data_IF_425560959887
#
_entry.id   IF_425560959887
#
_cell.length_a   1.000
_cell.length_b   1.000
_cell.length_c   1.000
_cell.angle_alpha   90.00
_cell.angle_beta   90.00
_cell.angle_gamma   90.00
#
_symmetry.space_group_name_H-M   'P 1'
#
loop_
_entity.id
_entity.type
_entity.pdbx_description
1 polymer ?
#
# COMPACT_ATOMS: atom_id res chain seq x y z
N UNK A 1 26.10 16.89 1.31
CA UNK A 1 25.51 16.88 2.71
C UNK A 1 26.48 17.46 3.44
N UNK A 2 26.00 18.25 3.88
CA UNK A 2 27.57 19.13 5.71
C UNK A 2 27.32 17.94 6.85
N UNK A 3 28.17 17.71 6.80
CA UNK A 3 28.49 16.53 8.09
C UNK A 3 27.44 16.25 9.31
N UNK A 4 27.64 17.42 9.39
CA UNK A 4 27.01 18.06 10.66
C UNK A 4 25.64 17.98 10.99
N UNK A 5 25.34 18.58 9.48
CA UNK A 5 23.51 18.54 9.76
C UNK A 5 23.45 17.16 9.15
N UNK A 6 23.83 15.94 8.37
CA UNK A 6 23.88 14.37 8.48
C UNK A 6 23.87 14.05 10.23
N UNK A 7 24.78 14.30 10.88
CA UNK A 7 24.70 14.24 12.39
C UNK A 7 23.64 14.10 13.03
N UNK A 8 22.69 15.49 12.76
CA UNK A 8 21.83 16.34 13.74
C UNK A 8 20.65 15.16 13.30
N UNK A 9 20.58 15.44 11.49
CA UNK A 9 19.14 14.57 10.82
C UNK A 9 19.32 12.70 11.85
N UNK A 10 20.24 12.57 11.91
CA UNK A 10 20.21 11.13 12.28
C UNK A 10 19.99 11.18 13.67
N UNK A 11 20.32 11.93 14.52
CA UNK A 11 20.47 12.07 16.17
C UNK A 11 19.19 12.95 16.68
N UNK A 12 18.21 13.34 15.77
CA UNK A 12 17.41 14.29 16.24
C UNK A 12 17.52 15.78 16.68
N UNK A 13 18.94 15.62 16.59
CA UNK A 13 19.47 17.20 17.18
C UNK A 13 18.93 18.35 16.26
N UNK A 14 17.85 19.16 17.03
CA UNK A 14 17.59 19.83 15.89
C UNK A 14 17.67 21.28 16.32
N UNK A 15 18.74 21.48 17.34
CA UNK A 15 19.29 22.43 18.21
C UNK A 15 20.51 23.29 16.83
N UNK A 16 21.49 21.83 16.93
CA UNK A 16 22.64 21.87 15.70
C UNK A 16 22.16 22.54 14.47
N UNK A 17 21.01 22.04 14.13
CA UNK A 17 20.30 22.30 12.42
C UNK A 17 19.82 23.56 12.51
N UNK A 18 19.15 23.80 13.45
CA UNK A 18 18.98 25.73 13.13
C UNK A 18 19.89 26.24 13.27
N UNK A 19 21.50 26.02 14.19
CA UNK A 19 22.38 27.08 14.23
C UNK A 19 22.73 26.97 13.27
N UNK A 20 22.99 25.73 12.52
CA UNK A 20 23.73 25.77 11.13
C UNK A 20 22.80 26.27 10.06
N UNK A 21 21.17 25.88 10.14
CA UNK A 21 20.52 26.98 9.26
C UNK A 21 20.45 28.36 9.41
N UNK A 22 20.81 28.75 10.64
CA UNK A 22 20.65 30.67 11.02
C UNK A 22 21.99 31.02 10.25
N UNK A 23 23.30 30.35 9.74
CA UNK A 23 24.38 30.72 9.12
C UNK A 23 24.36 31.03 8.10
N UNK A 24 23.79 30.06 7.46
CA UNK A 24 23.42 28.98 6.07
C UNK A 24 22.03 28.55 5.92
N UNK A 25 20.97 29.68 5.11
CA UNK A 25 19.14 28.63 5.02
C UNK A 25 19.48 27.50 4.44
N UNK A 26 20.50 27.84 3.26
CA UNK A 26 20.61 26.68 1.82
C UNK A 26 21.15 25.32 2.36
N UNK A 27 21.75 25.27 3.60
CA UNK A 27 22.49 23.94 4.28
C UNK A 27 21.29 22.93 4.03
N UNK A 28 20.08 23.25 4.74
CA UNK A 28 19.10 22.06 4.73
C UNK A 28 18.48 21.32 3.10
N UNK A 29 18.72 22.18 2.56
CA UNK A 29 19.08 21.71 0.82
C UNK A 29 20.06 20.76 0.43
N UNK A 30 20.22 20.78 1.39
CA UNK A 30 21.56 19.39 0.76
C UNK A 30 21.26 18.43 0.89
N UNK A 31 22.10 17.76 0.16
CA UNK A 31 21.58 16.28 0.12
C UNK A 31 22.39 15.04 -0.08
N UNK A 32 22.37 14.48 0.60
CA UNK A 32 23.54 12.74 0.65
C UNK A 32 23.90 12.43 -1.06
N UNK A 33 24.42 11.78 -0.92
CA UNK A 33 24.86 10.99 -2.90
C UNK A 33 23.46 10.60 -3.33
N UNK A 34 22.89 9.73 -2.23
CA UNK A 34 21.59 8.98 -3.03
C UNK A 34 20.57 10.19 -2.68
N UNK A 35 20.59 11.16 -3.08
CA UNK A 35 19.40 12.03 -2.73
C UNK A 35 18.50 13.15 -1.73
N UNK A 36 19.32 11.69 -0.54
CA UNK A 36 18.27 12.00 1.31
C UNK A 36 18.27 13.20 1.38
N UNK A 37 17.57 14.23 1.97
CA UNK A 37 17.67 15.49 2.86
C UNK A 37 17.52 15.55 4.02
N UNK A 38 18.23 16.21 4.52
CA UNK A 38 17.86 16.47 5.96
C UNK A 38 16.47 15.71 7.07
N UNK A 39 15.43 15.94 5.84
CA UNK A 39 14.25 15.35 6.29
C UNK A 39 13.80 13.84 6.59
N UNK A 40 14.41 13.17 5.11
CA UNK A 40 14.65 11.97 4.96
C UNK A 40 15.56 11.39 5.77
N UNK A 41 16.34 11.69 6.61
CA UNK A 41 17.20 11.14 7.21
C UNK A 41 16.23 10.94 9.13
N UNK A 42 15.73 12.35 9.03
CA UNK A 42 15.11 12.39 10.37
C UNK A 42 13.87 11.40 10.35
N UNK A 43 13.24 11.22 8.69
CA UNK A 43 12.07 10.47 8.28
C UNK A 43 12.50 8.99 8.95
N UNK A 44 13.65 8.77 8.80
CA UNK A 44 14.21 7.27 9.00
C UNK A 44 14.14 6.91 10.37
N UNK A 45 14.60 7.93 10.99
CA UNK A 45 15.17 7.68 12.39
C UNK A 45 13.68 8.20 13.64
N UNK A 46 12.62 8.70 12.81
CA UNK A 46 11.01 8.94 13.22
C UNK A 46 11.60 10.44 14.36
N UNK A 47 12.44 11.04 14.14
CA UNK A 47 12.78 12.91 14.74
C UNK A 47 11.65 13.20 14.93
N UNK A 48 10.43 13.36 15.25
CA UNK A 48 9.08 14.19 14.75
C UNK A 48 9.31 15.65 14.85
N UNK A 49 10.35 16.09 16.42
CA UNK A 49 10.37 16.90 16.60
C UNK A 49 11.63 18.49 15.53
N UNK A 50 12.68 17.05 14.87
CA UNK A 50 13.32 17.87 14.07
C UNK A 50 12.47 18.08 13.18
N UNK A 51 12.18 17.19 12.02
CA UNK A 51 10.81 17.33 11.13
C UNK A 51 10.00 18.77 11.15
N UNK A 52 9.86 18.77 12.14
CA UNK A 52 8.90 20.28 12.41
C UNK A 52 9.28 21.55 12.52
N UNK A 53 10.73 21.39 12.82
CA UNK A 53 11.44 22.37 13.05
C UNK A 53 12.13 22.51 11.70
N UNK A 54 12.51 21.44 10.91
CA UNK A 54 13.14 21.73 9.64
C UNK A 54 11.71 22.61 8.75
N UNK A 55 10.85 21.96 9.27
CA UNK A 55 9.81 22.50 7.97
C UNK A 55 9.37 23.99 8.43
N UNK A 56 9.41 24.48 9.41
CA UNK A 56 9.28 25.75 10.52
C UNK A 56 10.05 26.56 9.05
N UNK A 57 11.56 25.72 9.16
CA UNK A 57 12.21 26.51 8.35
C UNK A 57 12.17 26.52 7.07
N UNK A 58 12.00 25.46 6.57
CA UNK A 58 11.93 25.61 4.58
C UNK A 58 11.01 24.03 4.59
N UNK A 59 9.78 24.13 3.91
CA UNK A 59 8.83 23.63 3.60
C UNK A 59 8.99 22.57 2.73
N UNK A 60 9.62 23.46 1.85
CA UNK A 60 9.91 22.85 0.19
C UNK A 60 10.60 21.20 0.49
N UNK A 61 11.28 21.06 1.92
CA UNK A 61 11.77 19.39 2.20
C UNK A 61 10.48 18.57 2.04
N UNK A 62 9.49 18.95 2.21
CA UNK A 62 8.20 17.80 2.11
C UNK A 62 8.19 17.32 0.37
N UNK A 63 8.74 18.15 -0.38
CA UNK A 63 8.48 17.74 -2.02
C UNK A 63 9.64 16.92 -2.13
N UNK A 64 11.10 17.08 -1.86
CA UNK A 64 12.08 16.27 -1.99
C UNK A 64 12.06 14.87 -2.37
N UNK A 65 12.48 14.44 -2.84
CA UNK A 65 12.22 13.25 -3.67
C UNK A 65 13.96 12.24 -3.56
N UNK A 66 14.27 11.43 -2.79
CA UNK A 66 14.97 10.83 -3.22
C UNK A 66 15.43 9.83 -4.07
N UNK A 67 17.11 8.95 -4.22
CA UNK A 67 16.88 7.91 -5.14
C UNK A 67 16.08 6.93 -5.57
N UNK A 68 15.61 6.34 -3.98
CA UNK A 68 14.46 5.38 -3.98
C UNK A 68 13.25 5.77 -4.47
N UNK A 69 12.93 7.27 -5.29
CA UNK A 69 11.80 7.44 -5.62
C UNK A 69 10.83 8.34 -3.64
N UNK A 70 11.21 8.06 -2.95
CA UNK A 70 10.71 8.10 -1.93
C UNK A 70 10.57 9.93 -1.56
N UNK A 71 9.20 10.53 -1.58
CA UNK A 71 8.99 11.77 -0.16
C UNK A 71 9.54 11.02 1.15
N UNK A 72 9.95 12.51 2.34
CA UNK A 72 9.65 12.14 3.44
C UNK A 72 8.74 11.46 4.17
N UNK A 73 7.61 11.78 3.33
CA UNK A 73 5.92 10.97 4.18
C UNK A 73 6.11 9.52 3.68
N UNK A 74 6.83 9.52 2.62
CA UNK A 74 6.79 7.79 2.58
C UNK A 74 7.57 7.27 2.78
N UNK A 75 9.38 8.03 3.25
CA UNK A 75 10.20 7.10 3.65
C UNK A 75 10.01 6.99 5.33
N UNK A 76 9.00 7.90 6.25
CA UNK A 76 8.26 8.02 7.53
C UNK A 76 7.23 6.77 7.23
N UNK A 77 6.57 6.18 6.35
CA UNK A 77 5.95 5.29 6.29
C UNK A 77 6.53 4.12 5.99
N UNK A 78 6.98 3.68 5.25
CA UNK A 78 8.55 2.46 5.13
C UNK A 78 8.90 2.28 6.19
N UNK A 79 9.23 3.34 6.76
CA UNK A 79 10.50 3.25 8.16
C UNK A 79 9.42 2.64 9.58
N UNK A 80 7.90 2.45 9.41
CA UNK A 80 6.68 2.22 10.30
C UNK A 80 6.87 3.72 11.51
N UNK A 81 7.36 5.02 11.21
CA UNK A 81 7.67 5.86 12.01
C UNK A 81 5.98 6.80 11.75
N UNK A 82 5.04 5.77 12.29
CA UNK A 82 3.26 6.13 12.42
C UNK A 82 2.84 7.96 12.69
N UNK A 83 3.58 8.00 13.52
CA UNK A 83 3.07 9.48 14.09
C UNK A 83 3.85 10.58 13.58
N UNK A 84 5.05 10.30 12.64
CA UNK A 84 5.52 11.12 11.88
C UNK A 84 4.78 11.15 10.57
N UNK A 85 4.72 9.90 9.87
CA UNK A 85 3.77 10.22 8.67
C UNK A 85 2.56 10.66 8.80
N UNK A 86 1.72 10.60 9.76
CA UNK A 86 0.38 11.24 9.86
C UNK A 86 0.76 12.70 10.45
N UNK A 87 1.80 13.38 10.99
CA UNK A 87 2.40 14.44 10.74
C UNK A 87 2.52 15.18 9.67
N UNK A 88 3.48 14.35 8.95
CA UNK A 88 3.81 14.51 7.25
C UNK A 88 2.90 14.68 6.36
N UNK A 89 1.73 13.89 6.46
CA UNK A 89 0.51 13.75 5.78
C UNK A 89 -0.18 15.46 6.00
N UNK A 90 -0.17 15.51 7.26
CA UNK A 90 -1.18 16.62 7.60
C UNK A 90 -0.42 18.30 7.11
N UNK A 91 0.90 18.04 7.12
CA UNK A 91 1.89 19.22 6.51
C UNK A 91 1.09 19.21 5.29
N UNK A 92 1.74 18.40 4.43
CA UNK A 92 1.50 18.34 3.04
C UNK A 92 -0.11 18.91 2.30
N UNK A 93 -0.90 18.04 3.28
CA UNK A 93 -2.67 18.57 3.25
C UNK A 93 -2.45 19.96 3.42
N UNK A 94 -2.45 20.37 4.51
CA UNK A 94 -1.99 21.93 4.47
C UNK A 94 -1.48 22.96 3.18
N UNK A 95 -0.15 22.07 2.82
CA UNK A 95 0.50 22.93 1.62
C UNK A 95 -0.36 22.54 0.43
N UNK A 96 -1.62 22.04 0.34
CA UNK A 96 -2.06 20.81 -0.74
C UNK A 96 -1.00 20.52 -2.24
N UNK A 97 -0.17 19.81 -1.47
CA UNK A 97 0.64 18.82 -1.91
C UNK A 97 0.75 17.50 -2.10
N UNK A 98 -0.55 17.11 -2.80
CA UNK A 98 -1.10 16.02 -3.31
C UNK A 98 0.25 15.69 -4.17
N UNK A 99 0.67 16.00 -4.95
CA UNK A 99 1.20 14.90 -6.18
C UNK A 99 2.51 13.77 -4.64
N UNK A 100 3.01 15.01 -4.01
CA UNK A 100 4.10 14.76 -2.78
C UNK A 100 3.47 13.40 -2.25
N UNK A 101 2.35 13.37 -1.84
CA UNK A 101 1.46 12.38 -1.14
C UNK A 101 1.53 10.93 -1.80
N UNK A 102 0.64 11.47 -3.12
CA UNK A 102 0.37 10.42 -4.15
C UNK A 102 2.11 9.82 -4.58
N UNK A 103 3.29 9.98 -4.57
CA UNK A 103 4.77 9.52 -4.73
C UNK A 103 4.74 8.25 -4.26
N UNK A 104 5.66 7.41 -5.23
CA UNK A 104 5.79 6.00 -5.26
C UNK A 104 7.15 5.68 -4.89
N UNK A 105 7.87 4.28 -4.50
CA UNK A 105 9.12 4.55 -4.41
C UNK A 105 9.45 3.96 -5.73
N UNK A 106 10.74 3.62 -6.04
CA UNK A 106 11.31 2.72 -7.04
C UNK A 106 10.43 1.11 -6.93
N UNK A 107 10.13 0.88 -5.90
CA UNK A 107 9.27 -0.82 -6.55
C UNK A 107 8.06 -0.49 -6.17
N UNK A 108 7.56 0.77 -6.40
CA UNK A 108 5.79 1.16 -6.86
C UNK A 108 5.11 1.50 -5.60
N UNK A 109 5.37 1.28 -4.30
CA UNK A 109 4.96 0.91 -3.44
C UNK A 109 4.59 2.88 -2.58
N UNK A 110 3.55 3.08 -2.56
CA UNK A 110 2.83 4.55 -2.02
C UNK A 110 2.95 4.17 -0.17
N UNK A 111 2.70 5.16 0.06
CA UNK A 111 2.70 5.52 1.50
C UNK A 111 1.35 4.71 2.21
N UNK A 112 0.37 4.49 1.36
CA UNK A 112 -0.80 3.50 1.70
C UNK A 112 -0.16 1.95 1.37
N UNK A 113 0.57 1.25 0.77
CA UNK A 113 1.33 0.08 0.27
C UNK A 113 2.12 -0.32 1.37
N UNK A 114 2.89 0.63 2.11
CA UNK A 114 3.72 0.42 3.33
C UNK A 114 3.10 0.64 4.30
N UNK A 115 2.03 1.37 4.61
CA UNK A 115 0.97 1.16 5.91
C UNK A 115 0.47 0.13 6.11
N UNK A 116 -0.03 -1.27 5.18
CA UNK A 116 -0.43 -2.20 4.63
C UNK A 116 0.42 -3.38 5.58
N UNK A 117 1.40 -3.14 4.60
CA UNK A 117 2.18 -4.16 4.87
C UNK A 117 2.94 -4.57 5.86
N UNK A 118 3.24 -3.36 6.43
CA UNK A 118 3.84 -3.22 7.86
C UNK A 118 2.46 -3.21 8.80
N UNK A 119 1.77 -3.54 9.05
CA UNK A 119 0.60 -3.63 9.57
C UNK A 119 0.18 -2.05 10.58
N UNK A 120 0.04 -1.28 9.78
CA UNK A 120 0.08 -0.04 11.04
C UNK A 120 -1.44 0.69 10.03
N UNK A 121 -2.85 -0.18 10.59
CA UNK A 121 -4.14 -0.55 9.98
C UNK A 121 -4.49 1.35 10.02
N UNK A 122 -4.13 2.11 11.30
CA UNK A 122 -4.49 3.27 12.00
C UNK A 122 -4.10 4.38 10.85
N UNK A 123 -3.11 3.79 10.10
CA UNK A 123 -2.07 5.26 9.32
C UNK A 123 -2.57 5.11 7.58
N UNK A 124 -3.05 3.46 7.83
CA UNK A 124 -3.64 2.78 6.04
C UNK A 124 -5.06 3.93 6.32
N UNK A 125 -6.22 3.56 7.78
CA UNK A 125 -6.99 4.47 7.37
C UNK A 125 -7.09 6.25 7.29
N UNK A 126 -6.29 6.76 7.57
CA UNK A 126 -5.46 7.96 8.08
C UNK A 126 -5.52 8.01 6.46
N UNK A 127 -4.24 7.87 5.74
CA UNK A 127 -3.91 7.62 4.35
C UNK A 127 -5.36 7.87 3.21
N UNK A 128 -6.39 7.11 3.71
CA UNK A 128 -7.15 6.74 2.72
C UNK A 128 -7.91 8.02 2.67
N UNK A 129 -8.15 8.30 4.22
CA UNK A 129 -9.30 9.12 4.35
C UNK A 129 -8.77 10.73 3.66
N UNK A 130 -7.62 11.01 4.20
CA UNK A 130 -6.42 11.73 3.65
C UNK A 130 -6.70 12.20 1.67
N UNK A 131 -6.21 11.16 1.17
CA UNK A 131 -5.98 11.05 0.21
C UNK A 131 -6.71 9.65 -0.64
N UNK A 132 -7.78 9.76 -1.27
CA UNK A 132 -8.52 8.29 -1.75
C UNK A 132 -7.45 7.88 -3.00
N UNK A 133 -6.86 9.06 -3.38
CA UNK A 133 -5.92 8.65 -5.09
C UNK A 133 -4.98 7.69 -4.95
N UNK A 134 -4.39 7.32 -3.50
CA UNK A 134 -3.56 6.96 -3.07
C UNK A 134 -4.10 5.27 -3.10
N UNK A 135 -5.21 4.68 -3.23
CA UNK A 135 -5.83 3.76 -3.05
C UNK A 135 -6.07 3.38 -4.85
N UNK A 136 -5.50 3.92 -5.96
CA UNK A 136 -5.67 3.44 -7.01
C UNK A 136 -4.25 2.85 -7.77
N UNK A 137 -3.22 3.28 -7.21
CA UNK A 137 -2.02 2.60 -7.53
C UNK A 137 -1.83 1.32 -7.14
N UNK A 138 -0.98 0.65 -8.07
CA UNK A 138 -0.24 -0.65 -7.99
C UNK A 138 0.92 -0.77 -8.28
N UNK A 139 2.04 -1.50 -7.07
CA UNK A 139 3.51 -1.82 -7.42
C UNK A 139 3.56 -2.65 -8.63
N UNK A 140 5.19 -2.42 -8.46
CA UNK A 140 5.79 -3.41 -9.79
C UNK A 140 5.27 -4.70 -9.49
N UNK A 141 4.66 -5.12 -8.62
CA UNK A 141 4.52 -6.68 -8.64
C UNK A 141 2.47 -6.48 -8.73
N UNK A 142 2.33 -5.81 -9.43
CA UNK A 142 0.92 -5.28 -9.89
C UNK A 142 -0.27 -5.22 -8.27
N UNK A 143 0.45 -5.22 -7.15
CA UNK A 143 -0.03 -5.47 -6.04
C UNK A 143 -1.20 -4.00 -5.83
N UNK A 144 -2.26 -3.96 -5.73
CA UNK A 144 -2.95 -3.02 -5.14
C UNK A 144 -2.90 -2.68 -3.59
N UNK A 145 -3.12 -1.60 -3.16
CA UNK A 145 -3.63 -1.32 -2.21
C UNK A 145 -4.32 -2.81 -0.85
N UNK A 146 -6.14 -2.57 -1.40
CA UNK A 146 -7.05 -3.41 -1.67
C UNK A 146 -6.75 -4.81 -1.43
N UNK A 147 -6.13 -5.35 -2.35
CA UNK A 147 -5.57 -6.64 -2.26
C UNK A 147 -4.32 -6.53 -1.75
N UNK A 148 -3.65 -6.04 -0.44
CA UNK A 148 -3.31 -6.40 0.25
C UNK A 148 -3.60 -6.27 1.34
N UNK A 149 -4.72 -5.35 1.50
CA UNK A 149 -5.45 -5.50 2.82
C UNK A 149 -6.40 -7.10 2.87
N UNK A 150 -6.67 -7.34 1.80
CA UNK A 150 -7.77 -8.47 1.85
C UNK A 150 -6.38 -9.58 2.31
N UNK A 151 -5.65 -9.88 1.37
CA UNK A 151 -4.52 -11.05 1.69
C UNK A 151 -4.25 -11.01 2.99
N UNK A 152 -4.48 -9.70 4.03
CA UNK A 152 -4.18 -9.50 5.60
C UNK A 152 -5.38 -9.61 6.19
N UNK A 153 -6.36 -9.98 5.96
CA UNK A 153 -7.84 -10.09 6.30
C UNK A 153 -7.73 -8.29 7.16
N UNK A 154 -7.18 -7.49 6.74
CA UNK A 154 -8.07 -6.19 7.36
C UNK A 154 -9.21 -5.60 6.83
N UNK A 155 -10.45 -5.87 7.34
CA UNK A 155 -11.14 -6.00 6.69
C UNK A 155 -12.04 -4.59 6.92
N UNK A 156 -11.52 -3.57 8.12
CA UNK A 156 -11.83 -2.25 7.93
C UNK A 156 -11.46 -2.02 7.07
N UNK A 157 -9.62 -1.81 6.90
CA UNK A 157 -8.88 -1.33 5.84
C UNK A 157 -9.81 -1.56 4.27
N UNK A 158 -9.90 -2.58 4.33
CA UNK A 158 -10.77 -3.19 2.78
C UNK A 158 -11.82 -2.46 2.78
N UNK A 159 -12.84 -2.20 3.49
CA UNK A 159 -14.32 -1.64 3.37
C UNK A 159 -13.92 -0.53 3.48
N UNK A 160 -12.91 0.64 3.86
CA UNK A 160 -13.03 2.14 3.24
C UNK A 160 -11.87 1.82 2.29
N UNK A 161 -11.61 0.87 1.35
CA UNK A 161 -11.11 0.69 0.56
C UNK A 161 -12.12 0.32 -0.75
N UNK A 162 -13.13 -0.18 -0.35
CA UNK A 162 -13.86 -0.64 -1.31
C UNK A 162 -15.43 0.47 -1.78
N UNK A 163 -15.29 0.84 -0.86
CA UNK A 163 -15.90 2.78 -0.46
C UNK A 163 -15.52 3.43 -1.57
N UNK A 164 -14.51 3.42 -1.91
CA UNK A 164 -13.39 4.37 -3.24
C UNK A 164 -14.21 4.14 -4.89
N UNK A 165 -14.78 4.78 -5.28
CA UNK A 165 -14.94 4.47 -6.79
C UNK A 165 -14.32 4.48 -7.78
N UNK A 166 -12.89 3.50 -8.18
CA UNK A 166 -12.11 3.73 -8.35
C UNK A 166 -10.34 2.95 -8.20
N UNK A 167 -11.04 2.44 -6.56
CA UNK A 167 -9.58 1.81 -5.66
C UNK A 167 -9.18 0.65 -6.52
N UNK A 168 -7.67 0.55 -6.70
CA UNK A 168 -7.36 -0.41 -7.44
C UNK A 168 -7.57 -2.03 -6.68
N UNK A 169 -7.88 -3.22 -7.60
CA UNK A 169 -8.20 -4.53 -6.68
C UNK A 169 -7.03 -5.70 -7.50
N UNK A 170 -6.22 -5.21 -8.02
CA UNK A 170 -5.33 -6.12 -8.96
C UNK A 170 -4.23 -6.40 -7.55
N UNK A 171 -3.61 -7.55 -8.17
CA UNK A 171 -2.66 -8.76 -7.49
C UNK A 171 -2.17 -8.89 -8.97
N UNK A 172 -0.73 -9.43 -8.74
CA UNK A 172 0.03 -10.40 -9.22
C UNK A 172 -0.65 -11.43 -9.84
N UNK A 173 -0.58 -11.69 -11.76
CA UNK A 173 -0.83 -12.51 -12.11
C UNK A 173 -2.02 -12.31 -12.34
N UNK A 174 -3.10 -11.03 -12.56
CA UNK A 174 -4.41 -10.63 -12.34
C UNK A 174 -5.06 -11.51 -10.84
N UNK A 175 -4.18 -11.95 -10.21
CA UNK A 175 -4.96 -12.36 -8.96
C UNK A 175 -5.73 -10.97 -8.32
N UNK A 176 -7.32 -11.04 -8.88
CA UNK A 176 -8.14 -10.18 -8.17
C UNK A 176 -8.23 -10.10 -6.75
N UNK A 177 -8.80 -9.33 -5.84
CA UNK A 177 -9.24 -9.19 -4.41
C UNK A 177 -9.94 -10.68 -4.34
N UNK A 178 -11.56 -11.24 -4.92
CA UNK A 178 -12.12 -12.52 -4.80
C UNK A 178 -10.86 -13.45 -4.76
N UNK A 179 -10.21 -13.55 -5.55
CA UNK A 179 -9.15 -14.48 -5.28
C UNK A 179 -7.98 -14.70 -3.98
N UNK A 180 -8.09 -13.60 -3.64
CA UNK A 180 -7.58 -13.57 -2.18
C UNK A 180 -8.13 -13.58 -1.09
N UNK A 181 -9.64 -13.46 -1.19
CA UNK A 181 -10.73 -13.65 0.07
C UNK A 181 -10.94 -14.99 -0.46
N UNK A 182 -11.00 -15.86 -1.13
CA UNK A 182 -10.92 -17.49 -0.94
C UNK A 182 -9.98 -17.86 -0.46
N UNK A 183 -8.31 -17.25 -0.92
CA UNK A 183 -7.32 -17.87 -0.50
C UNK A 183 -7.20 -18.08 1.16
N UNK A 184 -7.73 -17.12 1.85
CA UNK A 184 -7.92 -16.66 3.10
C UNK A 184 -8.98 -17.42 3.68
N UNK A 185 -9.81 -17.61 2.85
CA UNK A 185 -10.88 -18.29 3.33
C UNK A 185 -12.27 -17.56 4.06
N UNK A 186 -12.15 -15.87 3.67
CA UNK A 186 -12.96 -15.00 4.86
C UNK A 186 -14.59 -14.68 3.72
N UNK A 187 -15.56 -15.84 4.12
CA UNK A 187 -16.67 -15.29 3.90
C UNK A 187 -17.29 -14.39 3.62
N UNK A 188 -16.95 -13.59 4.53
CA UNK A 188 -17.50 -12.14 4.89
C UNK A 188 -17.05 -11.38 3.87
N UNK A 189 -15.53 -11.38 4.12
CA UNK A 189 -14.89 -10.33 2.52
C UNK A 189 -15.67 -10.62 1.38
N UNK A 190 -15.36 -12.18 1.01
CA UNK A 190 -15.82 -12.64 -0.33
C UNK A 190 -17.21 -12.24 -0.40
N UNK A 191 -18.53 -12.13 0.43
CA UNK A 191 -19.69 -11.97 0.38
C UNK A 191 -20.01 -10.43 0.14
N UNK A 192 -19.03 -9.24 0.36
CA UNK A 192 -19.08 -7.64 0.07
C UNK A 192 -18.36 -7.59 -0.91
N UNK A 193 -17.55 -8.29 -1.64
CA UNK A 193 -17.05 -8.45 -2.86
C UNK A 193 -17.66 -8.76 -3.39
N UNK A 194 -18.69 -9.92 -3.92
CA UNK A 194 -19.42 -10.41 -4.73
C UNK A 194 -20.91 -9.38 -4.72
N UNK A 195 -21.17 -8.34 -3.29
CA UNK A 195 -22.36 -7.51 -3.73
C UNK A 195 -21.82 -6.13 -4.23
N UNK A 196 -20.63 -6.17 -4.26
CA UNK A 196 -20.00 -4.79 -4.53
C UNK A 196 -19.65 -4.96 -6.15
N UNK A 197 -18.59 -5.57 -6.65
CA UNK A 197 -18.07 -5.86 -7.71
C UNK A 197 -18.13 -7.59 -8.02
N UNK A 198 -19.78 -7.98 -8.46
CA UNK A 198 -20.09 -9.11 -8.85
C UNK A 198 -19.09 -9.36 -10.22
N UNK A 199 -18.23 -8.97 -11.38
CA UNK A 199 -17.92 -8.76 -12.56
C UNK A 199 -16.72 -9.95 -12.06
N UNK A 200 -15.85 -9.71 -10.64
CA UNK A 200 -14.66 -10.11 -10.54
C UNK A 200 -14.46 -12.03 -10.01
N UNK A 201 -16.03 -11.69 -9.82
CA UNK A 201 -16.30 -13.54 -9.40
C UNK A 201 -15.93 -14.63 -11.02
N UNK A 202 -15.29 -14.00 -12.26
CA UNK A 202 -15.84 -14.39 -13.32
C UNK A 202 -14.49 -14.30 -14.16
N UNK A 203 -12.76 -13.23 -13.67
CA UNK A 203 -11.85 -12.93 -13.83
C UNK A 203 -11.16 -14.04 -13.64
N UNK A 204 -10.51 -14.49 -15.03
CA UNK A 204 -9.55 -15.60 -14.40
C UNK A 204 -8.28 -14.97 -14.43
N UNK A 205 -7.40 -15.80 -13.29
CA UNK A 205 -5.80 -15.75 -12.93
C UNK A 205 -5.24 -15.28 -14.76
N UNK A 206 -3.80 -15.32 -14.21
CA UNK A 206 -3.11 -15.43 -15.60
C UNK A 206 -2.02 -17.20 -15.54
N UNK A 207 -2.25 -17.68 -14.67
CA UNK A 207 -1.13 -18.63 -14.19
C UNK A 207 -1.67 -19.63 -14.72
N UNK A 208 -2.93 -19.86 -14.01
CA UNK A 208 -3.39 -21.15 -14.22
C UNK A 208 -4.68 -21.07 -15.47
N UNK A 209 -5.52 -19.91 -15.00
CA UNK A 209 -6.87 -19.39 -15.63
C UNK A 209 -8.26 -20.16 -15.15
N UNK A 210 -7.32 -19.71 -13.83
CA UNK A 210 -8.94 -20.23 -12.40
C UNK A 210 -9.75 -18.68 -11.80
N UNK A 211 -10.48 -19.24 -11.51
CA UNK A 211 -11.41 -18.16 -11.20
C UNK A 211 -11.38 -18.39 -9.88
N UNK A 212 -11.89 -17.62 -9.01
CA UNK A 212 -12.25 -17.76 -7.74
C UNK A 212 -12.88 -18.81 -7.19
N UNK A 213 -13.98 -19.18 -7.89
CA UNK A 213 -14.32 -20.44 -7.91
C UNK A 213 -13.83 -21.92 -7.74
N UNK A 214 -12.98 -21.77 -9.32
CA UNK A 214 -12.44 -22.96 -9.36
C UNK A 214 -10.89 -23.10 -8.04
N UNK A 215 -10.77 -21.99 -7.28
CA UNK A 215 -9.84 -22.20 -6.44
C UNK A 215 -10.50 -22.22 -5.31
N UNK A 216 -12.10 -22.12 -5.06
CA UNK A 216 -12.76 -22.34 -3.40
C UNK A 216 -12.54 -23.88 -3.33
N UNK A 217 -13.16 -24.29 -4.39
CA UNK A 217 -12.87 -26.11 -4.61
C UNK A 217 -12.07 -26.38 -4.58
N UNK A 218 -10.73 -26.25 -5.23
CA UNK A 218 -9.35 -27.06 -5.36
C UNK A 218 -8.47 -26.59 -3.54
N UNK A 219 -9.04 -25.51 -3.31
CA UNK A 219 -8.43 -25.03 -1.59
C UNK A 219 -9.27 -25.33 -0.18
N UNK A 220 -10.73 -26.34 -0.71
CA UNK A 220 -11.56 -26.78 0.00
C UNK A 220 -12.25 -25.46 0.90
N UNK A 221 -12.50 -24.37 0.71
CA UNK A 221 -13.26 -23.06 0.83
C UNK A 221 -14.85 -22.86 1.15
N UNK A 222 -15.42 -24.10 1.14
CA UNK A 222 -17.10 -24.53 1.15
C UNK A 222 -17.46 -23.03 1.86
N UNK A 223 -17.08 -22.46 2.44
CA UNK A 223 -17.54 -21.17 3.01
C UNK A 223 -18.24 -19.91 1.91
N UNK A 224 -16.80 -19.86 1.77
CA UNK A 224 -16.46 -18.84 0.60
C UNK A 224 -17.24 -19.38 -0.73
N UNK A 225 -17.20 -20.70 -0.97
CA UNK A 225 -18.25 -21.49 -2.26
C UNK A 225 -20.00 -21.43 -2.02
N UNK A 226 -20.26 -21.43 -1.16
CA UNK A 226 -21.59 -21.13 -0.61
C UNK A 226 -21.66 -19.76 -1.05
N UNK A 227 -20.99 -18.80 -0.97
CA UNK A 227 -21.52 -17.31 -0.76
C UNK A 227 -20.90 -16.93 -2.34
N UNK A 228 -20.72 -17.54 -2.92
CA UNK A 228 -20.36 -17.37 -4.26
C UNK A 228 -22.14 -17.97 -5.26
N UNK A 229 -22.16 -19.21 -4.70
CA UNK A 229 -23.20 -20.12 -5.39
C UNK A 229 -24.77 -19.10 -4.94
N UNK A 230 -24.56 -18.62 -4.01
CA UNK A 230 -25.98 -18.01 -3.32
C UNK A 230 -25.99 -16.53 -3.96
N UNK A 231 -24.93 -15.94 -4.30
CA UNK A 231 -24.99 -15.02 -5.07
C UNK A 231 -25.01 -15.06 -6.47
N UNK A 232 -24.53 -15.91 -7.35
CA UNK A 232 -25.08 -16.78 -8.46
C UNK A 232 -24.67 -17.82 -8.79
N UNK A 233 -25.81 -18.55 -8.94
CA UNK A 233 -25.94 -20.04 -9.28
C UNK A 233 -24.88 -20.32 -10.34
N UNK A 234 -25.16 -19.81 -11.45
CA UNK A 234 -24.45 -19.87 -12.66
C UNK A 234 -23.12 -19.97 -12.62
N UNK A 235 -22.20 -19.53 -11.67
CA UNK A 235 -21.09 -19.48 -11.55
C UNK A 235 -20.81 -21.08 -11.57
N UNK A 236 -21.30 -21.70 -10.88
CA UNK A 236 -21.30 -23.56 -10.45
C UNK A 236 -21.24 -24.12 -11.79
N UNK A 237 -21.56 -23.68 -13.34
CA UNK A 237 -21.35 -24.37 -14.41
C UNK A 237 -19.97 -24.21 -14.89
N UNK A 238 -19.32 -22.96 -14.55
CA UNK A 238 -17.88 -22.57 -14.76
C UNK A 238 -16.79 -23.76 -14.57
N UNK A 239 -16.97 -24.43 -13.35
CA UNK A 239 -16.41 -25.91 -12.49
C UNK A 239 -16.15 -26.87 -13.34
N UNK A 240 -17.01 -27.10 -14.81
CA UNK A 240 -17.39 -28.16 -15.27
C UNK A 240 -15.99 -28.33 -16.56
N UNK A 241 -15.91 -26.86 -17.25
CA UNK A 241 -14.12 -26.48 -17.92
C UNK A 241 -13.48 -27.30 -17.86
N UNK A 242 -13.20 -27.78 -16.27
CA UNK A 242 -11.39 -28.29 -15.84
C UNK A 242 -11.50 -29.94 -16.30
N UNK A 243 -12.90 -30.06 -16.12
CA UNK A 243 -12.94 -31.56 -16.19
C UNK A 243 -13.03 -32.55 -17.21
N UNK A 244 -13.31 -31.66 -18.56
CA UNK A 244 -13.14 -32.44 -19.82
C UNK A 244 -11.68 -32.25 -20.42
N UNK A 245 -10.74 -32.04 -19.37
CA UNK A 245 -9.21 -32.52 -20.43
C UNK A 245 -8.63 -33.77 -20.06
N UNK A 246 -8.18 -34.58 -20.41
CA UNK A 246 -8.25 -36.11 -20.82
C UNK A 246 -7.19 -36.40 -19.11
N UNK A 247 -8.18 -37.13 -18.72
CA UNK A 247 -7.82 -37.76 -17.78
C UNK A 247 -6.16 -38.92 -17.58
N UNK A 248 -5.46 -38.41 -17.83
CA UNK A 248 -3.95 -38.88 -17.35
C UNK A 248 -4.32 -39.94 -16.13
N UNK A 249 -4.83 -41.55 -16.61
CA UNK A 249 -4.37 -42.40 -15.75
C UNK A 249 -3.41 -42.24 -15.46
N UNK A 250 -2.83 -41.95 -14.23
CA UNK A 250 -1.32 -42.73 -13.60
C UNK A 250 -2.21 -43.93 -12.93
N UNK A 251 -1.86 -44.64 -13.82
CA UNK A 251 -1.77 -46.17 -13.60
C UNK A 251 -0.59 -46.32 -12.39
N UNK A 252 -1.12 -47.26 -11.51
CA UNK A 252 0.46 -48.44 -10.69
C UNK A 252 -1.05 -48.55 -9.63
N UNK A 253 -0.70 -49.96 -8.98
CA UNK A 253 -0.67 -51.20 -9.96
C UNK A 253 -1.94 -51.92 -10.02
#
# INVERSE_FOLDING_TARGET
MDGRLLDAATTGDAVTMKHLALHNPTVLLGTTPTGNTCLHISSTHGHQGFCMDALALNRSLLSAVNADGETPLLTAAASGHTSLASFLLRCCRDLQLSEAILMQDKDGYNALHHAIQSGHRELALELIAAEPALSEAVNNKDKSPMFMAVMRNYEDVFEKLLEIPGSAHGGTANYNILHAAVRNGNSAIAKKIVETRPSLAREEDRCVHSTPMHLAVIWNKIDVLRVLLEHDRSLGYMLVLISTGPVQRLGQP
#
